data_IF_966361438695
#
_entry.id   IF_966361438695
#
_cell.length_a   1.000
_cell.length_b   1.000
_cell.length_c   1.000
_cell.angle_alpha   90.00
_cell.angle_beta   90.00
_cell.angle_gamma   90.00
#
_symmetry.space_group_name_H-M   'P 1'
#
loop_
_entity.id
_entity.type
_entity.pdbx_description
1 polymer ?
#
# COMPACT_ATOMS: atom_id res chain seq x y z
N UNK A 1 -15.57 2.85 24.14
CA UNK A 1 -16.92 2.68 23.73
C UNK A 1 -16.92 1.91 22.39
N UNK A 2 -17.65 1.72 22.33
CA UNK A 2 -17.67 0.52 20.93
C UNK A 2 -18.68 1.28 19.73
N UNK A 3 -17.89 1.03 18.37
CA UNK A 3 -18.78 1.81 17.48
C UNK A 3 -19.18 0.33 16.33
N UNK A 4 -20.13 -0.14 16.12
CA UNK A 4 -20.19 -1.20 14.93
C UNK A 4 -20.13 0.24 13.54
N UNK A 5 -19.76 -0.01 12.30
CA UNK A 5 -19.90 0.41 11.19
C UNK A 5 -20.59 2.16 11.49
N UNK A 6 -20.26 3.11 12.26
CA UNK A 6 -20.89 4.27 12.71
C UNK A 6 -21.63 5.42 11.20
N UNK A 7 -20.25 5.45 10.30
CA UNK A 7 -20.84 6.49 9.36
C UNK A 7 -20.95 5.88 8.26
N UNK A 8 -21.26 4.34 7.73
CA UNK A 8 -21.39 3.40 6.85
C UNK A 8 -22.48 4.23 5.93
N UNK A 9 -23.93 4.69 6.26
CA UNK A 9 -25.18 5.59 6.31
C UNK A 9 -24.86 6.60 6.18
N UNK A 10 -24.01 7.16 5.77
CA UNK A 10 -23.60 8.71 5.59
C UNK A 10 -22.81 8.95 4.15
N UNK A 11 -23.37 9.59 3.44
CA UNK A 11 -22.71 10.69 2.37
C UNK A 11 -21.34 11.32 2.62
N UNK A 12 -20.28 11.01 1.60
CA UNK A 12 -18.95 11.35 1.60
C UNK A 12 -18.20 12.64 1.97
N UNK A 13 -19.31 13.74 2.01
CA UNK A 13 -18.98 14.89 2.71
C UNK A 13 -19.11 14.81 4.19
N UNK A 14 -20.65 14.36 4.14
CA UNK A 14 -20.84 14.20 5.86
C UNK A 14 -20.15 13.18 6.65
N UNK A 15 -19.64 11.71 6.24
CA UNK A 15 -19.04 11.18 6.65
C UNK A 15 -17.43 11.65 6.80
N UNK A 16 -16.84 13.08 6.29
CA UNK A 16 -15.78 13.62 6.55
C UNK A 16 -15.54 14.26 7.63
N UNK A 17 -16.64 14.89 7.25
CA UNK A 17 -17.19 15.89 8.39
C UNK A 17 -17.52 15.04 10.05
N UNK A 18 -18.03 14.05 10.06
CA UNK A 18 -18.46 13.33 11.12
C UNK A 18 -16.96 12.80 11.85
N UNK A 19 -15.77 12.73 10.88
CA UNK A 19 -14.79 11.69 11.03
C UNK A 19 -14.21 12.27 12.52
N UNK A 20 -13.94 13.77 11.76
CA UNK A 20 -13.37 14.87 12.16
C UNK A 20 -13.82 15.23 14.03
N UNK A 21 -15.37 15.15 13.57
CA UNK A 21 -15.65 15.39 15.05
C UNK A 21 -15.86 14.05 16.19
N UNK A 22 -15.65 12.81 15.71
CA UNK A 22 -15.46 12.13 16.02
C UNK A 22 -14.31 11.83 16.97
N UNK A 23 -12.86 12.35 16.47
CA UNK A 23 -11.66 12.85 16.33
C UNK A 23 -11.58 13.54 17.95
N UNK A 24 -12.33 14.32 17.52
CA UNK A 24 -12.19 15.64 18.35
C UNK A 24 -13.16 15.23 20.06
N UNK A 25 -14.39 14.14 19.45
CA UNK A 25 -15.04 13.85 20.32
C UNK A 25 -14.16 12.73 21.56
N UNK A 26 -13.32 12.08 21.32
CA UNK A 26 -12.38 11.07 21.58
C UNK A 26 -11.30 11.26 22.33
N UNK A 27 -10.64 12.52 21.90
CA UNK A 27 -10.00 13.32 22.30
C UNK A 27 -9.92 13.99 23.70
N UNK A 28 -11.35 14.81 23.09
CA UNK A 28 -11.97 15.23 24.60
C UNK A 28 -12.78 14.58 25.79
N UNK A 29 -13.01 13.31 25.64
CA UNK A 29 -13.32 12.19 26.41
C UNK A 29 -12.38 11.70 27.22
N UNK A 30 -11.12 11.32 26.63
CA UNK A 30 -9.35 10.86 26.73
C UNK A 30 -9.93 9.47 26.93
N UNK A 31 -11.58 8.47 25.99
CA UNK A 31 -11.82 6.69 26.46
C UNK A 31 -11.20 6.32 25.22
N UNK A 32 -11.07 5.16 25.44
CA UNK A 32 -10.66 4.14 23.96
C UNK A 32 -11.98 3.96 23.24
N UNK A 33 -12.28 4.53 21.88
CA UNK A 33 -13.12 3.83 21.42
C UNK A 33 -12.47 2.59 20.41
N UNK A 34 -13.51 1.80 19.88
CA UNK A 34 -13.06 0.52 19.38
C UNK A 34 -14.00 0.61 18.25
N UNK A 35 -13.89 0.81 17.34
CA UNK A 35 -14.48 0.71 15.65
C UNK A 35 -14.38 -0.40 15.14
N UNK A 36 -15.50 -0.84 14.60
CA UNK A 36 -15.84 -1.82 13.67
C UNK A 36 -15.80 -1.33 12.32
N UNK A 37 -15.09 -1.37 11.39
CA UNK A 37 -15.17 -1.15 9.85
C UNK A 37 -14.80 -1.80 8.91
N UNK A 38 -15.37 -1.71 7.73
CA UNK A 38 -15.27 -2.41 6.15
C UNK A 38 -14.08 -1.16 5.89
N UNK A 39 -14.64 -0.18 6.07
CA UNK A 39 -14.16 1.29 5.04
C UNK A 39 -12.65 1.54 5.68
N UNK A 40 -11.80 1.28 4.62
CA UNK A 40 -10.50 1.48 4.77
C UNK A 40 -10.32 3.28 5.27
N UNK A 41 -10.06 3.77 4.87
CA UNK A 41 -10.62 5.40 4.93
C UNK A 41 -10.82 5.86 6.32
N UNK A 42 -11.89 5.12 6.92
CA UNK A 42 -12.19 5.20 7.86
C UNK A 42 -11.22 4.38 9.26
N UNK A 43 -11.34 3.57 8.99
CA UNK A 43 -9.90 2.76 9.90
C UNK A 43 -8.47 3.76 9.83
N UNK A 44 -7.88 3.86 8.63
CA UNK A 44 -6.59 4.97 8.49
C UNK A 44 -6.93 6.33 8.90
N UNK A 45 -8.24 7.08 9.31
CA UNK A 45 -7.74 8.20 9.68
C UNK A 45 -8.27 8.71 11.01
N UNK A 46 -9.36 7.41 11.47
CA UNK A 46 -9.75 7.72 12.80
C UNK A 46 -9.06 7.01 13.81
N UNK A 47 -8.35 5.78 13.93
CA UNK A 47 -8.06 4.66 14.55
C UNK A 47 -5.96 5.42 14.86
N UNK A 48 -5.64 5.03 16.13
CA UNK A 48 -4.39 4.93 16.62
C UNK A 48 -3.47 3.84 16.68
N UNK A 49 -4.44 2.58 16.43
CA UNK A 49 -4.24 1.31 15.86
C UNK A 49 -5.33 0.54 15.52
N UNK A 50 -4.66 -0.37 14.61
CA UNK A 50 -5.22 -0.63 13.42
C UNK A 50 -5.25 -2.38 13.36
N UNK A 51 -6.50 -3.03 13.56
CA UNK A 51 -6.01 -4.63 13.37
C UNK A 51 -7.33 -5.15 12.60
N UNK A 52 -6.37 -5.43 11.49
CA UNK A 52 -6.75 -6.02 10.17
C UNK A 52 -7.18 -7.60 10.45
N UNK A 53 -8.41 -8.10 10.20
CA UNK A 53 -8.85 -9.15 10.60
C UNK A 53 -9.44 -10.06 9.17
N UNK A 54 -9.28 -11.32 9.40
CA UNK A 54 -10.14 -12.11 7.62
C UNK A 54 -10.01 -13.34 8.30
N UNK A 55 -10.92 -13.76 7.66
CA UNK A 55 -11.56 -15.46 8.81
C UNK A 55 -11.65 -15.25 10.15
N UNK A 56 -11.91 -14.61 11.21
CA UNK A 56 -12.00 -14.56 12.89
C UNK A 56 -10.65 -14.56 13.14
N UNK A 57 -9.43 -13.94 12.22
CA UNK A 57 -8.07 -14.01 12.68
C UNK A 57 -7.63 -12.18 12.62
N UNK A 58 -6.21 -12.33 12.82
CA UNK A 58 -6.35 -10.91 13.35
C UNK A 58 -4.55 -11.18 12.19
N UNK A 59 -5.33 -10.68 11.13
CA UNK A 59 -3.76 -10.56 9.97
C UNK A 59 -2.39 -9.85 10.38
N UNK A 60 -2.57 -8.40 11.07
CA UNK A 60 -1.64 -7.72 11.14
C UNK A 60 -2.28 -6.65 12.11
N UNK A 61 -1.61 -5.91 13.28
CA UNK A 61 -1.95 -4.92 13.77
C UNK A 61 -0.78 -4.11 14.03
N UNK A 62 -1.21 -2.95 14.10
CA UNK A 62 0.02 -1.40 14.26
C UNK A 62 -1.04 0.11 13.96
N UNK A 63 -0.06 0.65 13.90
CA UNK A 63 -0.26 1.86 13.40
C UNK A 63 -1.27 2.29 12.10
N UNK A 64 -2.08 3.61 11.87
CA UNK A 64 -2.12 3.19 10.08
C UNK A 64 -1.26 3.63 9.08
N UNK A 65 0.05 3.85 9.71
CA UNK A 65 0.99 4.67 8.65
C UNK A 65 1.61 2.72 8.55
N UNK A 66 2.15 2.32 9.36
CA UNK A 66 2.84 0.90 9.69
C UNK A 66 1.94 -0.29 8.69
N UNK A 67 0.61 -0.62 9.15
CA UNK A 67 -0.16 -1.22 8.55
C UNK A 67 -0.37 -1.18 6.51
N UNK A 68 -0.07 0.34 6.53
CA UNK A 68 -0.41 0.73 5.35
C UNK A 68 1.13 1.04 4.18
N UNK A 69 2.14 1.76 4.69
CA UNK A 69 3.23 1.38 4.49
C UNK A 69 3.79 -0.09 4.37
N UNK A 70 3.45 -1.02 5.70
CA UNK A 70 4.41 -2.46 6.16
C UNK A 70 3.64 -2.94 5.80
N UNK A 71 2.48 -3.71 5.31
CA UNK A 71 2.01 -4.98 4.81
C UNK A 71 3.02 -6.12 4.73
N UNK A 72 2.03 -6.82 5.87
CA UNK A 72 2.34 -8.23 6.33
C UNK A 72 2.58 -9.46 5.30
N UNK A 73 1.41 -9.43 4.45
CA UNK A 73 1.11 -9.87 3.06
C UNK A 73 0.11 -9.61 2.45
N UNK A 74 0.01 -10.29 1.19
CA UNK A 74 -0.95 -9.54 0.34
C UNK A 74 -2.44 -8.99 0.54
N UNK A 75 -3.42 -10.13 1.54
CA UNK A 75 -4.53 -9.80 1.92
C UNK A 75 -4.47 -7.95 2.41
N UNK A 76 -3.46 -8.32 3.45
CA UNK A 76 -3.55 -6.82 4.09
C UNK A 76 -3.19 -5.77 3.12
N UNK A 77 -1.59 -6.00 2.77
CA UNK A 77 -1.78 -5.01 1.01
C UNK A 77 -2.94 -4.65 0.20
N UNK A 78 -3.83 -5.42 -0.20
CA UNK A 78 -4.72 -4.80 -1.06
C UNK A 78 -6.01 -4.81 0.06
N UNK A 79 -6.35 -5.54 0.82
CA UNK A 79 -7.42 -4.76 1.71
C UNK A 79 -7.36 -3.29 2.08
N UNK A 80 -6.21 -2.70 2.53
CA UNK A 80 -5.95 -1.50 2.99
C UNK A 80 -6.00 -0.13 1.90
N UNK A 81 -5.08 -0.89 0.86
CA UNK A 81 -5.27 0.44 -0.21
C UNK A 81 -5.24 -0.33 -1.43
N UNK A 82 -5.38 0.30 -2.61
CA UNK A 82 -4.71 0.31 -3.62
C UNK A 82 -3.61 -0.45 -3.90
N UNK A 83 -2.97 -0.97 -4.66
CA UNK A 83 -1.36 -1.99 -4.87
C UNK A 83 -1.08 -2.25 -5.97
N UNK A 84 0.06 -1.71 -6.29
CA UNK A 84 0.86 -2.99 -7.46
C UNK A 84 1.40 -3.74 -7.00
N UNK A 85 0.98 -4.96 -6.94
CA UNK A 85 1.60 -6.08 -6.14
C UNK A 85 2.16 -7.20 -7.64
N UNK A 86 3.55 -7.10 -7.28
CA UNK A 86 4.07 -7.93 -8.56
C UNK A 86 5.21 -9.16 -8.12
N UNK A 87 5.59 -10.11 -8.35
CA UNK A 87 6.26 -11.17 -8.19
C UNK A 87 7.69 -10.95 -8.28
N UNK A 88 8.73 -11.51 -7.41
CA UNK A 88 10.25 -11.10 -7.73
C UNK A 88 10.73 -11.49 -6.65
N UNK A 89 12.29 -12.02 -6.63
CA UNK A 89 12.79 -12.36 -6.05
C UNK A 89 13.85 -11.32 -5.31
N UNK A 90 13.86 -11.55 -3.90
CA UNK A 90 15.10 -11.26 -3.02
C UNK A 90 15.99 -11.66 -3.46
N UNK A 91 17.36 -10.84 -3.94
CA UNK A 91 18.65 -11.31 -4.30
C UNK A 91 19.09 -11.10 -3.36
N UNK A 92 19.78 -9.79 -2.06
CA UNK A 92 19.96 -10.31 -1.10
C UNK A 92 19.40 -8.66 0.06
N UNK A 93 20.13 -8.86 1.10
CA UNK A 93 19.56 -7.24 1.77
C UNK A 93 19.70 -6.39 0.96
N UNK A 94 18.50 -5.56 1.02
CA UNK A 94 18.02 -3.89 0.29
C UNK A 94 18.51 -4.06 -0.90
N UNK A 95 18.07 -5.09 -1.95
CA UNK A 95 18.48 -5.58 -3.11
C UNK A 95 16.98 -6.90 -3.52
N UNK A 96 16.38 -6.16 -3.99
CA UNK A 96 14.97 -6.85 -4.87
C UNK A 96 14.86 -6.88 -7.03
N UNK A 97 14.69 -7.87 -7.22
CA UNK A 97 14.45 -8.15 -8.64
C UNK A 97 13.20 -8.36 -8.90
N UNK A 98 12.82 -7.80 -9.75
CA UNK A 98 10.93 -8.06 -10.40
C UNK A 98 11.18 -7.54 -11.81
N UNK A 99 10.55 -7.58 -12.62
CA UNK A 99 10.02 -7.10 -14.20
C UNK A 99 11.47 -7.39 -14.69
N UNK A 100 12.43 -8.35 -14.54
CA UNK A 100 13.47 -8.59 -15.27
C UNK A 100 14.50 -7.24 -14.67
N UNK A 101 14.43 -6.66 -13.89
CA UNK A 101 15.21 -5.64 -13.34
C UNK A 101 15.86 -5.76 -11.64
N UNK A 102 16.69 -5.49 -11.33
CA UNK A 102 16.94 -5.12 -10.06
C UNK A 102 17.05 -3.80 -9.34
N UNK A 103 16.29 -3.76 -8.59
CA UNK A 103 16.15 -1.94 -7.62
C UNK A 103 16.55 -2.66 -6.38
N UNK A 104 16.97 -1.22 -5.54
CA UNK A 104 17.39 -1.03 -4.32
C UNK A 104 16.39 -1.22 -3.50
N UNK A 105 15.80 -1.77 -2.57
CA UNK A 105 15.04 -1.21 -1.38
C UNK A 105 15.58 -1.02 -0.12
N UNK A 106 14.05 -0.86 0.75
CA UNK A 106 14.62 -0.92 2.27
C UNK A 106 14.30 -1.86 3.20
N UNK A 107 13.99 -2.82 2.39
CA UNK A 107 13.84 -4.67 3.22
C UNK A 107 14.83 -5.47 3.07
N UNK A 108 15.18 -6.30 3.64
CA UNK A 108 16.15 -7.26 4.32
C UNK A 108 15.79 -8.33 5.62
N UNK A 109 16.73 -9.04 6.02
CA UNK A 109 16.42 -10.65 6.65
C UNK A 109 15.33 -11.75 5.74
N UNK A 110 15.83 -11.28 4.59
CA UNK A 110 15.04 -12.79 3.11
C UNK A 110 16.26 -13.59 2.73
N UNK A 111 15.90 -14.64 2.50
CA UNK A 111 17.42 -15.53 1.72
C UNK A 111 17.78 -15.28 0.47
N UNK A 112 18.58 -15.41 0.14
CA UNK A 112 19.23 -15.28 -1.31
C UNK A 112 18.57 -15.55 -2.42
N UNK A 113 17.45 -15.10 -3.22
CA UNK A 113 16.94 -15.77 -4.25
C UNK A 113 15.33 -16.21 -4.04
N UNK A 114 15.25 -15.46 -2.40
CA UNK A 114 13.68 -16.40 -1.76
C UNK A 114 12.62 -15.80 -3.02
N UNK A 115 11.64 -16.10 -3.40
CA UNK A 115 10.23 -15.83 -4.15
C UNK A 115 9.81 -14.71 -3.28
N UNK A 116 8.94 -13.49 -3.55
CA UNK A 116 8.86 -12.81 -2.39
C UNK A 116 7.41 -11.88 -3.43
N UNK A 117 6.32 -10.98 -2.11
CA UNK A 117 5.92 -10.10 -3.34
C UNK A 117 6.47 -8.54 -3.55
N UNK A 118 6.13 -8.04 -4.67
CA UNK A 118 7.10 -6.23 -4.14
C UNK A 118 5.69 -5.87 -4.01
N UNK A 119 5.53 -4.35 -3.31
CA UNK A 119 4.12 -4.08 -3.42
C UNK A 119 5.10 -2.65 -3.24
N UNK A 120 4.10 -1.38 -4.59
CA UNK A 120 4.28 -0.02 -4.85
C UNK A 120 3.20 0.56 -5.29
N UNK A 121 2.79 1.62 -3.85
CA UNK A 121 1.42 2.38 -3.91
C UNK A 121 1.23 2.86 -5.30
N UNK A 122 0.08 3.18 -6.03
CA UNK A 122 -0.34 3.88 -7.35
C UNK A 122 0.24 5.52 -6.81
N UNK A 123 0.28 6.31 -6.03
CA UNK A 123 0.93 7.35 -5.89
C UNK A 123 2.22 7.33 -5.62
N UNK A 124 2.85 6.66 -5.21
CA UNK A 124 4.47 6.91 -5.29
C UNK A 124 5.09 6.68 -6.83
N UNK A 125 4.24 6.05 -7.89
CA UNK A 125 5.18 6.23 -8.82
C UNK A 125 4.43 7.38 -10.04
N UNK A 126 6.16 7.68 -10.26
CA UNK A 126 6.18 8.93 -10.71
C UNK A 126 5.94 8.54 -12.38
N UNK A 127 5.34 9.42 -13.47
CA UNK A 127 5.38 9.16 -14.78
C UNK A 127 6.30 9.79 -15.37
N UNK A 128 7.39 9.30 -16.66
CA UNK A 128 8.43 9.94 -17.15
C UNK A 128 8.37 9.79 -18.63
N UNK A 129 9.38 10.13 -19.47
CA UNK A 129 9.78 9.55 -20.62
C UNK A 129 10.40 8.21 -20.59
N UNK A 130 9.84 7.21 -21.50
CA UNK A 130 9.94 5.78 -21.58
C UNK A 130 11.36 5.89 -21.48
N UNK A 131 12.54 6.48 -22.00
CA UNK A 131 14.16 6.50 -21.83
C UNK A 131 14.95 6.71 -20.47
N UNK A 132 14.19 7.20 -19.67
CA UNK A 132 14.27 7.96 -18.24
C UNK A 132 13.47 6.60 -17.46
N UNK A 133 12.75 5.88 -17.93
CA UNK A 133 12.29 5.30 -16.71
C UNK A 133 12.66 3.86 -16.30
N UNK A 134 12.60 3.61 -14.81
CA UNK A 134 12.63 1.71 -14.48
C UNK A 134 12.31 1.30 -15.02
N UNK A 135 10.81 1.36 -15.19
CA UNK A 135 10.25 0.38 -15.57
C UNK A 135 9.03 1.12 -17.03
N UNK A 136 9.32 0.36 -17.86
CA UNK A 136 8.17 0.95 -18.92
C UNK A 136 6.88 0.65 -18.81
N UNK A 137 5.61 1.05 -19.07
CA UNK A 137 4.58 0.54 -19.15
C UNK A 137 3.76 1.50 -20.90
N UNK A 138 2.81 0.49 -21.14
CA UNK A 138 1.75 1.16 -22.66
C UNK A 138 0.48 1.59 -21.45
N UNK A 139 -0.17 2.75 -21.79
CA UNK A 139 -1.26 2.83 -21.14
C UNK A 139 -2.57 2.34 -21.89
N UNK A 140 -3.38 2.03 -21.00
CA UNK A 140 -4.28 1.48 -21.55
C UNK A 140 -4.87 2.29 -21.28
N UNK A 141 -5.91 2.99 -20.11
CA UNK A 141 -7.09 3.92 -20.28
C UNK A 141 -6.47 4.82 -18.71
N UNK A 142 -7.18 6.01 -18.84
CA UNK A 142 -7.08 6.84 -17.43
C UNK A 142 -8.43 7.27 -17.24
N UNK A 143 -8.58 7.74 -16.13
CA UNK A 143 -10.36 8.15 -14.71
C UNK A 143 -9.18 9.35 -14.27
N UNK A 144 -10.04 10.46 -14.91
CA UNK A 144 -9.97 11.65 -14.04
C UNK A 144 -11.02 11.55 -12.56
N UNK A 145 -10.27 11.52 -11.66
CA UNK A 145 -10.74 11.25 -10.20
C UNK A 145 -11.21 12.42 -9.59
N UNK A 146 -10.75 13.57 -9.89
CA UNK A 146 -10.65 15.46 -9.46
C UNK A 146 -9.41 15.88 -9.08
N UNK A 147 -8.85 15.16 -7.70
CA UNK A 147 -7.56 15.99 -7.75
C UNK A 147 -6.42 14.89 -8.54
N UNK A 148 -6.28 13.82 -9.24
CA UNK A 148 -5.78 13.02 -10.14
C UNK A 148 -6.15 12.32 -10.98
N UNK A 149 -5.47 11.65 -11.86
CA UNK A 149 -5.91 10.59 -12.95
C UNK A 149 -5.50 9.23 -12.65
N UNK A 150 -6.34 8.30 -12.44
CA UNK A 150 -6.37 6.93 -12.19
C UNK A 150 -5.95 6.20 -13.87
N UNK A 151 -4.44 5.78 -13.80
CA UNK A 151 -3.88 5.67 -14.97
C UNK A 151 -4.10 3.70 -14.74
N UNK A 152 -4.20 2.91 -15.72
CA UNK A 152 -3.94 1.48 -15.87
C UNK A 152 -2.90 1.52 -17.26
N UNK A 153 -2.03 0.60 -16.65
CA UNK A 153 -0.83 0.58 -17.94
C UNK A 153 -0.68 -0.95 -18.00
N UNK A 154 0.22 -1.25 -18.90
CA UNK A 154 0.72 -2.38 -18.51
C UNK A 154 1.97 -2.72 -19.31
N UNK A 155 2.88 -3.34 -18.53
CA UNK A 155 4.36 -3.91 -19.10
C UNK A 155 4.60 -5.05 -20.05
N UNK A 156 5.71 -4.87 -20.38
CA UNK A 156 6.25 -5.79 -21.20
C UNK A 156 5.81 -7.37 -21.02
N UNK A 157 5.96 -7.29 -19.41
CA UNK A 157 5.62 -8.91 -18.84
C UNK A 157 4.14 -8.77 -19.54
N UNK A 158 3.11 -8.60 -19.30
CA UNK A 158 1.69 -7.90 -18.69
C UNK A 158 1.43 -7.68 -17.68
N UNK A 159 1.92 -7.61 -16.77
CA UNK A 159 2.14 -7.09 -15.65
C UNK A 159 0.80 -5.44 -15.63
N UNK A 160 0.21 -5.39 -15.03
CA UNK A 160 -0.91 -4.41 -14.79
C UNK A 160 0.03 -3.25 -13.64
N UNK A 161 -0.39 -2.48 -14.07
CA UNK A 161 -0.20 -1.29 -13.16
C UNK A 161 -1.13 -0.33 -12.96
N UNK A 162 -1.26 0.39 -12.17
CA UNK A 162 -2.38 1.48 -11.62
C UNK A 162 -1.48 2.56 -11.14
N UNK A 163 -1.57 3.69 -11.88
CA UNK A 163 -0.82 5.03 -11.36
C UNK A 163 -1.79 5.83 -10.91
N UNK A 164 -1.19 6.95 -9.79
CA UNK A 164 -2.02 8.19 -9.36
C UNK A 164 -1.42 8.86 -10.10
N UNK A 165 -1.37 10.10 -10.81
CA UNK A 165 -0.57 10.75 -11.57
C UNK A 165 -1.26 12.40 -11.41
N UNK A 166 -0.86 13.55 -11.18
CA UNK A 166 -1.37 14.41 -11.43
C UNK A 166 -1.58 15.19 -12.57
N UNK A 167 -0.58 14.63 -13.69
CA UNK A 167 -0.68 14.84 -15.36
C UNK A 167 -1.57 13.66 -15.70
N UNK A 168 -1.93 13.77 -17.14
CA UNK A 168 -2.56 12.90 -17.95
C UNK A 168 -1.67 12.07 -18.53
N UNK A 169 -1.97 10.90 -18.82
CA UNK A 169 -1.15 9.86 -20.06
C UNK A 169 -2.36 9.79 -21.04
N UNK A 170 -1.74 9.10 -22.57
CA UNK A 170 -2.11 9.34 -23.63
C UNK A 170 -2.64 7.89 -23.77
N UNK A 171 -3.96 7.14 -23.82
CA UNK A 171 -4.17 6.14 -24.16
C UNK A 171 -3.12 5.62 -25.65
N UNK A 172 -2.73 4.25 -25.17
CA UNK A 172 -1.27 4.00 -26.55
C UNK A 172 0.21 4.73 -26.37
N UNK A 173 0.03 5.54 -25.29
CA UNK A 173 1.53 5.73 -25.26
C UNK A 173 2.33 5.25 -24.34
N UNK A 174 3.44 5.00 -24.56
CA UNK A 174 4.28 4.46 -24.06
C UNK A 174 5.04 5.47 -22.82
N UNK A 175 5.40 5.58 -21.84
CA UNK A 175 5.64 5.94 -20.17
C UNK A 175 6.71 4.93 -19.94
N UNK A 176 7.31 6.05 -18.90
CA UNK A 176 8.32 4.88 -18.02
C UNK A 176 7.86 5.42 -16.31
N UNK A 177 8.17 4.50 -15.54
CA UNK A 177 7.56 4.76 -14.50
C UNK A 177 8.85 4.62 -13.72
N UNK A 178 9.00 6.02 -12.34
CA UNK A 178 10.04 5.98 -11.65
C UNK A 178 9.61 5.91 -10.28
N UNK A 179 10.12 5.13 -9.26
CA UNK A 179 9.96 5.06 -8.07
C UNK A 179 10.97 4.92 -7.05
N UNK A 180 11.38 5.63 -5.92
CA UNK A 180 12.59 5.79 -4.81
C UNK A 180 12.61 3.89 -4.05
N UNK A 181 13.73 4.07 -3.89
CA UNK A 181 13.91 2.54 -2.88
C UNK A 181 12.94 2.24 -2.00
N UNK A 182 12.71 3.60 -1.01
CA UNK A 182 11.69 3.37 -0.28
C UNK A 182 10.67 3.39 -0.27
N UNK A 183 9.84 3.57 -1.61
CA UNK A 183 8.15 3.35 -2.31
C UNK A 183 8.08 1.61 -2.35
N UNK A 184 9.29 1.09 -2.34
CA UNK A 184 9.32 -0.44 -2.39
C UNK A 184 9.66 -1.56 -1.20
N UNK A 185 7.88 -1.95 -1.33
CA UNK A 185 8.01 -2.87 -0.24
C UNK A 185 8.30 -4.44 -0.43
N UNK A 186 8.82 -4.92 0.28
CA UNK A 186 8.95 -6.49 0.12
C UNK A 186 8.22 -6.99 0.93
N UNK A 187 6.88 -8.10 0.48
CA UNK A 187 6.34 -9.39 1.55
C UNK A 187 6.88 -10.32 1.31
N UNK A 188 7.42 -11.32 2.32
CA UNK A 188 7.58 -12.67 2.16
C UNK A 188 6.19 -13.35 1.67
N UNK A 189 6.40 -14.53 0.96
CA UNK A 189 5.22 -15.38 0.87
C UNK A 189 4.61 -15.82 2.10
N UNK A 190 3.15 -15.88 2.60
CA UNK A 190 2.65 -16.54 3.55
C UNK A 190 3.51 -16.22 4.64
N UNK A 191 4.07 -15.14 5.19
CA UNK A 191 5.21 -14.77 6.50
C UNK A 191 4.02 -13.89 7.22
N UNK A 192 3.34 -14.45 8.86
CA UNK A 192 3.03 -14.33 9.80
C UNK A 192 3.25 -13.04 10.09
N UNK A 193 2.53 -12.42 11.43
CA UNK A 193 3.00 -11.05 11.79
C UNK A 193 4.23 -11.42 12.79
N UNK A 194 3.92 -12.34 13.42
CA UNK A 194 5.06 -12.84 14.12
C UNK A 194 6.27 -12.99 13.84
N UNK A 195 6.18 -13.78 12.59
CA UNK A 195 7.16 -13.78 11.64
C UNK A 195 7.94 -12.61 11.44
N UNK A 196 7.57 -11.67 10.71
CA UNK A 196 7.30 -10.19 9.88
C UNK A 196 8.27 -9.43 10.95
N UNK A 197 7.46 -9.06 12.76
CA UNK A 197 8.30 -8.66 13.13
C UNK A 197 9.51 -9.07 13.79
N UNK A 198 9.79 -10.35 13.52
CA UNK A 198 10.71 -11.07 14.34
C UNK A 198 12.18 -10.73 13.19
N UNK A 199 11.25 -10.12 11.87
CA UNK A 199 12.45 -10.37 10.59
C UNK A 199 13.09 -8.49 10.92
N UNK A 200 12.09 -8.03 10.99
CA UNK A 200 12.11 -6.40 11.52
C UNK A 200 13.26 -6.08 12.07
N UNK A 201 12.91 -6.85 13.57
CA UNK A 201 14.18 -6.46 15.17
C UNK A 201 15.57 -7.11 14.59
N UNK A 202 15.68 -8.21 13.70
CA UNK A 202 16.89 -8.09 12.78
C UNK A 202 18.00 -7.26 12.16
N UNK A 203 17.37 -6.41 11.57
CA UNK A 203 18.05 -5.00 10.81
C UNK A 203 17.30 -3.88 11.48
N UNK A 204 16.68 -3.35 12.39
CA UNK A 204 16.71 -1.64 12.51
C UNK A 204 17.11 -1.85 13.87
N UNK A 205 17.97 -2.45 14.24
CA UNK A 205 18.20 -2.77 16.11
C UNK A 205 19.93 -2.02 15.92
N UNK A 206 20.50 -2.12 14.20
CA UNK A 206 21.66 -1.63 13.91
C UNK A 206 21.98 -0.23 13.72
#
# INVERSE_FOLDING_TARGET
MLLDEPLSALDAKLRKDMQYELRELQERLGITFLFVTHDQEEALALSDEIFVMNDGQVQQSGTPVDIYDEPVNHFVADFIGESNIIQGHMIKDFLVEFNGKQFECADAGMRPNEPVEVVLRPEDLDITAADAGKVNVEVDTQLFRGDYYEIVAYDQLKNEWLIHSTNPAKDGETVGLTFDPEDIHVMRLNESEEEFDARLETYEGD
#
